data_IF_578035918731
#
_entry.id   IF_578035918731
#
_cell.length_a   1.000
_cell.length_b   1.000
_cell.length_c   1.000
_cell.angle_alpha   90.00
_cell.angle_beta   90.00
_cell.angle_gamma   90.00
#
_symmetry.space_group_name_H-M   'P 1'
#
loop_
_entity.id
_entity.type
_entity.pdbx_description
1 polymer ?
#
# COMPACT_ATOMS: atom_id res chain seq x y z
N UNK A 1 -7.10 -22.16 21.21
CA UNK A 1 -7.29 -22.94 20.01
C UNK A 1 -5.58 -22.93 19.52
N UNK A 2 -4.72 -24.58 19.75
CA UNK A 2 -3.59 -24.49 19.45
C UNK A 2 -3.62 -23.88 17.75
N UNK A 3 -2.95 -22.86 16.97
CA UNK A 3 -2.43 -22.76 16.16
C UNK A 3 -1.33 -22.55 15.53
N UNK A 4 -0.74 -23.63 14.37
CA UNK A 4 0.59 -23.69 14.26
C UNK A 4 1.03 -22.16 13.82
N UNK A 5 2.04 -21.55 14.69
CA UNK A 5 2.66 -20.52 14.45
C UNK A 5 3.52 -19.99 13.36
N UNK A 6 3.08 -18.92 12.09
CA UNK A 6 3.68 -18.37 11.89
C UNK A 6 5.31 -18.02 11.20
N UNK A 7 6.18 -18.33 10.96
CA UNK A 7 7.42 -18.06 11.05
C UNK A 7 7.36 -16.88 9.83
N UNK A 8 7.62 -15.61 10.23
CA UNK A 8 7.93 -14.14 9.10
C UNK A 8 9.12 -13.63 9.57
N UNK A 9 10.15 -13.62 7.98
CA UNK A 9 11.32 -12.95 7.97
C UNK A 9 11.55 -11.82 7.94
N UNK A 10 11.90 -10.92 8.21
CA UNK A 10 12.15 -9.50 7.49
C UNK A 10 13.66 -9.19 7.37
N UNK A 11 14.08 -9.43 6.33
CA UNK A 11 15.68 -9.45 5.70
C UNK A 11 16.05 -7.85 5.37
N UNK A 12 16.57 -7.54 6.09
CA UNK A 12 17.36 -6.28 6.17
C UNK A 12 19.24 -6.33 6.18
N UNK A 13 19.43 -5.08 5.59
CA UNK A 13 20.96 -4.71 5.35
C UNK A 13 20.87 -3.32 6.05
N UNK A 14 22.73 -2.70 5.81
CA UNK A 14 22.77 -2.04 6.24
C UNK A 14 22.17 -0.56 5.19
N UNK A 15 21.93 0.47 5.89
CA UNK A 15 20.98 1.71 5.39
C UNK A 15 19.72 1.19 4.38
N UNK A 16 19.18 0.38 5.14
CA UNK A 16 17.52 -0.20 5.22
C UNK A 16 16.31 1.02 5.36
N UNK A 17 15.54 1.29 4.80
CA UNK A 17 14.43 1.92 5.41
C UNK A 17 13.56 1.17 6.36
N UNK A 18 13.75 1.94 7.52
CA UNK A 18 13.45 1.96 8.64
C UNK A 18 12.02 1.29 9.01
N UNK A 19 11.06 1.99 8.21
CA UNK A 19 9.24 1.20 8.49
C UNK A 19 9.77 0.16 7.03
N UNK A 20 10.56 0.10 6.78
CA UNK A 20 10.25 -1.11 5.75
C UNK A 20 10.25 -2.62 6.76
N UNK A 21 11.37 -2.39 8.01
CA UNK A 21 10.87 -3.46 8.46
C UNK A 21 10.25 -3.53 9.55
N UNK A 22 9.86 -2.23 10.83
CA UNK A 22 9.49 -2.00 11.77
C UNK A 22 7.79 -1.85 11.63
N UNK A 23 7.63 -1.49 10.48
CA UNK A 23 5.90 -1.52 10.15
C UNK A 23 5.70 -2.99 10.45
N UNK A 24 5.74 -4.00 9.01
CA UNK A 24 5.68 -4.87 8.73
C UNK A 24 5.52 -5.70 10.47
N UNK A 25 6.47 -5.62 10.82
CA UNK A 25 6.77 -6.19 12.46
C UNK A 25 5.71 -6.08 13.29
N UNK A 26 5.62 -4.42 13.28
CA UNK A 26 4.49 -4.18 14.52
C UNK A 26 3.01 -4.22 13.91
N UNK A 27 2.72 -4.71 12.96
CA UNK A 27 1.50 -5.52 12.36
C UNK A 27 1.07 -7.44 12.51
N UNK A 28 2.27 -7.75 12.52
CA UNK A 28 2.35 -9.13 12.72
C UNK A 28 2.56 -9.37 14.02
N UNK A 29 3.43 -8.45 15.00
CA UNK A 29 3.42 -8.83 16.67
C UNK A 29 2.15 -8.06 17.55
N UNK A 30 1.47 -7.21 16.41
CA UNK A 30 0.28 -6.75 17.29
C UNK A 30 -1.09 -7.79 16.93
N UNK A 31 -0.78 -8.62 15.83
CA UNK A 31 -1.45 -9.28 16.03
C UNK A 31 -1.62 -10.61 16.74
N UNK A 32 -0.33 -11.02 16.60
CA UNK A 32 0.01 -12.31 17.79
C UNK A 32 -0.90 -11.90 19.00
N UNK A 33 -0.23 -10.43 19.60
CA UNK A 33 -0.68 -10.28 20.90
C UNK A 33 -2.16 -9.90 20.85
N UNK A 34 -3.15 -9.33 19.87
CA UNK A 34 -4.57 -9.33 20.03
C UNK A 34 -5.24 -10.47 19.89
N UNK A 35 -4.73 -11.63 19.06
CA UNK A 35 -4.96 -13.19 19.53
C UNK A 35 -5.29 -13.78 20.49
N UNK A 36 -3.77 -13.51 21.66
CA UNK A 36 -3.50 -13.87 22.67
C UNK A 36 -4.56 -13.48 23.25
N UNK A 37 -4.29 -12.16 23.58
CA UNK A 37 -5.48 -11.17 24.54
C UNK A 37 -6.84 -11.94 24.81
N UNK A 38 -7.16 -11.13 23.59
CA UNK A 38 -8.97 -11.28 22.70
C UNK A 38 -9.58 -12.83 22.63
N UNK A 39 -8.41 -13.50 21.79
CA UNK A 39 -9.19 -14.57 21.29
C UNK A 39 -8.87 -16.11 22.07
N UNK A 40 -7.62 -16.01 23.17
CA UNK A 40 -6.57 -16.47 23.97
C UNK A 40 -6.27 -17.78 23.32
N UNK A 41 -5.48 -17.13 22.42
CA UNK A 41 -4.91 -18.24 21.34
C UNK A 41 -3.59 -18.83 22.44
N UNK A 42 -2.97 -19.58 22.44
CA UNK A 42 -2.20 -20.76 22.96
C UNK A 42 -0.89 -20.48 21.93
N UNK A 43 0.00 -20.28 22.34
CA UNK A 43 1.50 -19.96 21.17
C UNK A 43 1.46 -18.08 20.72
N UNK A 44 2.29 -18.23 19.81
CA UNK A 44 1.90 -17.23 18.62
C UNK A 44 1.47 -17.55 17.35
N UNK A 45 1.00 -16.50 17.04
CA UNK A 45 0.35 -16.20 15.54
C UNK A 45 1.08 -16.39 14.71
N UNK A 46 2.01 -15.16 14.85
CA UNK A 46 3.27 -15.20 14.35
C UNK A 46 4.69 -14.96 15.19
N UNK A 47 5.62 -15.79 14.29
CA UNK A 47 7.12 -15.56 15.16
C UNK A 47 7.52 -14.56 13.77
N UNK A 48 8.08 -13.07 14.45
CA UNK A 48 9.21 -12.54 13.45
C UNK A 48 9.98 -11.93 13.85
N UNK A 49 11.14 -12.10 12.89
CA UNK A 49 12.49 -11.87 13.25
C UNK A 49 13.20 -11.16 12.04
N UNK A 50 14.47 -10.29 12.53
CA UNK A 50 14.70 -9.62 11.48
C UNK A 50 16.16 -10.34 11.25
N UNK A 51 16.06 -10.55 9.82
CA UNK A 51 17.33 -11.34 9.21
C UNK A 51 18.33 -10.37 9.00
N UNK A 52 19.58 -10.51 9.40
CA UNK A 52 21.37 -9.77 8.63
C UNK A 52 21.63 -11.12 7.47
N UNK A 53 23.08 -9.90 7.11
CA UNK A 53 23.94 -11.09 6.57
C UNK A 53 24.54 -11.52 7.89
N UNK A 54 24.95 -10.93 9.51
CA UNK A 54 25.42 -11.38 10.79
C UNK A 54 24.51 -10.73 11.79
N UNK A 55 24.67 -11.62 12.54
CA UNK A 55 23.88 -11.58 13.90
C UNK A 55 24.11 -9.96 14.88
N UNK A 56 23.55 -9.21 14.73
CA UNK A 56 24.09 -7.74 15.23
C UNK A 56 23.12 -6.66 15.26
N UNK A 57 23.44 -5.64 15.27
CA UNK A 57 22.86 -4.27 14.87
C UNK A 57 23.24 -3.52 13.52
N UNK A 58 22.12 -3.60 12.93
CA UNK A 58 22.04 -3.37 11.56
C UNK A 58 21.40 -1.22 11.75
N UNK A 59 22.37 -0.62 11.01
CA UNK A 59 22.29 0.87 10.89
C UNK A 59 20.85 0.78 9.71
N UNK A 60 19.70 1.41 9.97
CA UNK A 60 18.82 2.05 8.89
C UNK A 60 19.30 3.04 8.28
N UNK A 61 18.69 3.94 7.42
CA UNK A 61 19.30 4.97 6.72
C UNK A 61 19.19 5.76 7.73
N UNK A 62 18.08 6.37 8.62
CA UNK A 62 17.54 7.29 9.53
C UNK A 62 18.59 7.53 10.83
N UNK A 63 19.49 6.40 10.89
CA UNK A 63 20.80 6.09 12.16
C UNK A 63 20.03 5.03 13.15
N UNK A 64 19.09 4.73 12.84
CA UNK A 64 18.03 3.81 14.10
C UNK A 64 18.78 2.69 13.54
N UNK A 65 19.18 1.77 14.89
CA UNK A 65 19.83 0.38 14.78
C UNK A 65 18.60 -0.61 15.13
N UNK A 66 18.02 -1.82 14.47
CA UNK A 66 17.71 -3.07 14.72
C UNK A 66 18.15 -3.95 14.84
N UNK A 67 18.17 -4.90 15.61
CA UNK A 67 19.33 -5.88 15.76
C UNK A 67 18.31 -7.00 14.91
N UNK A 68 19.31 -7.39 14.19
CA UNK A 68 19.66 -9.06 13.24
C UNK A 68 19.94 -9.61 14.41
N UNK A 69 18.87 -10.84 14.07
CA UNK A 69 18.70 -12.01 15.47
C UNK A 69 19.27 -12.91 14.55
N UNK A 70 19.23 -12.95 13.74
CA UNK A 70 19.83 -13.99 13.20
C UNK A 70 20.23 -14.08 11.97
N UNK A 71 21.73 -14.73 10.69
CA UNK A 71 22.28 -14.56 9.77
C UNK A 71 21.11 -15.50 8.82
N UNK A 72 20.73 -14.89 8.15
CA UNK A 72 20.16 -15.64 7.00
C UNK A 72 21.02 -16.70 6.11
N UNK A 73 22.01 -16.60 6.54
CA UNK A 73 23.21 -17.92 5.96
C UNK A 73 22.95 -19.08 6.55
N UNK A 74 22.50 -18.86 7.65
CA UNK A 74 22.10 -20.15 8.91
C UNK A 74 21.04 -20.96 8.92
N UNK A 75 19.76 -19.80 7.83
CA UNK A 75 18.32 -20.38 8.17
C UNK A 75 18.42 -21.21 6.51
N UNK A 76 17.52 -22.45 7.06
CA UNK A 76 17.79 -23.75 6.46
C UNK A 76 16.11 -23.54 5.79
N UNK A 77 14.85 -24.26 6.23
CA UNK A 77 13.58 -24.57 5.84
C UNK A 77 12.57 -24.09 6.88
N UNK A 78 12.55 -22.71 7.67
CA UNK A 78 11.75 -22.48 8.34
C UNK A 78 10.84 -21.32 8.46
N UNK A 79 10.83 -20.68 7.73
CA UNK A 79 10.19 -19.31 7.18
C UNK A 79 9.36 -19.59 6.30
N UNK A 80 7.68 -19.29 6.80
CA UNK A 80 6.66 -19.03 6.36
C UNK A 80 6.57 -17.63 5.42
N UNK A 81 6.79 -16.84 5.85
CA UNK A 81 6.56 -15.47 4.53
C UNK A 81 8.29 -14.73 4.95
N UNK A 82 8.52 -14.63 3.45
CA UNK A 82 10.08 -13.78 3.60
C UNK A 82 9.47 -12.86 2.84
N UNK A 83 9.99 -11.22 3.82
CA UNK A 83 9.89 -9.65 3.47
C UNK A 83 11.33 -9.54 3.17
N UNK A 84 11.67 -8.50 2.02
CA UNK A 84 12.84 -7.99 1.78
C UNK A 84 12.79 -6.53 1.73
N UNK A 85 13.19 -5.96 3.15
CA UNK A 85 13.49 -4.17 2.75
C UNK A 85 13.83 -3.57 1.68
N UNK A 86 13.20 -2.51 1.81
CA UNK A 86 14.24 -1.64 0.84
C UNK A 86 15.10 -0.61 1.13
N UNK A 87 14.96 0.63 0.44
CA UNK A 87 16.03 1.34 1.32
C UNK A 87 17.31 1.94 0.24
N UNK A 88 18.59 3.13 0.52
CA UNK A 88 19.37 3.54 -0.08
C UNK A 88 20.43 2.13 -0.07
N UNK A 89 20.55 1.57 0.76
CA UNK A 89 21.36 0.24 0.91
C UNK A 89 20.73 -0.70 0.23
N UNK A 90 19.40 -0.89 -0.49
CA UNK A 90 19.12 -1.73 -1.70
C UNK A 90 20.41 -1.92 -2.56
N UNK A 91 21.09 -0.84 -3.22
CA UNK A 91 22.00 -0.90 -3.79
C UNK A 91 23.22 -1.73 -4.18
N UNK A 92 23.49 -1.83 -3.03
CA UNK A 92 24.58 -2.44 -2.52
C UNK A 92 24.44 -4.16 -2.26
N UNK A 93 23.02 -4.13 -1.71
CA UNK A 93 22.76 -5.36 -1.00
C UNK A 93 22.41 -6.17 -2.72
N UNK A 94 22.03 -5.46 -3.92
CA UNK A 94 22.12 -5.91 -5.34
C UNK A 94 23.32 -6.29 -5.21
N UNK A 95 24.16 -6.22 -5.10
CA UNK A 95 25.27 -7.14 -5.44
C UNK A 95 25.97 -7.93 -4.45
N UNK A 96 25.51 -7.96 -3.24
CA UNK A 96 25.36 -9.31 -2.48
C UNK A 96 25.40 -10.62 -2.97
N UNK A 97 26.17 -11.34 -3.70
CA UNK A 97 26.03 -12.52 -4.60
C UNK A 97 25.51 -13.66 -2.93
N UNK A 98 26.01 -13.36 -2.50
CA UNK A 98 25.43 -14.40 -1.14
C UNK A 98 23.93 -14.36 -0.75
N UNK A 99 23.42 -13.04 -0.53
CA UNK A 99 22.34 -12.83 -0.09
C UNK A 99 20.90 -13.02 -1.37
N UNK A 100 21.90 -12.93 -2.73
CA UNK A 100 20.88 -13.24 -3.92
C UNK A 100 20.61 -14.48 -4.33
N UNK A 101 21.84 -15.39 -3.95
CA UNK A 101 21.59 -17.24 -4.09
C UNK A 101 20.79 -18.02 -2.77
N UNK A 102 20.52 -17.25 -1.67
CA UNK A 102 19.84 -16.92 -0.44
C UNK A 102 18.63 -17.56 -0.69
N UNK A 103 18.11 -15.62 -1.62
CA UNK A 103 16.83 -15.62 -1.88
C UNK A 103 16.42 -16.74 -3.22
N UNK A 104 17.22 -17.40 -3.74
CA UNK A 104 17.04 -18.03 -4.87
C UNK A 104 16.84 -19.51 -4.23
N UNK A 105 17.78 -19.81 -3.19
CA UNK A 105 17.29 -21.25 -2.74
C UNK A 105 15.71 -21.33 -1.88
N UNK A 106 15.98 -19.65 -0.51
CA UNK A 106 14.14 -19.59 -0.09
C UNK A 106 13.45 -19.62 -0.57
N UNK A 107 13.27 -18.70 -2.17
CA UNK A 107 12.06 -18.84 -2.84
C UNK A 107 11.28 -19.86 -2.82
N UNK A 108 11.79 -21.14 -3.56
CA UNK A 108 10.73 -22.16 -3.31
C UNK A 108 10.08 -22.57 -2.39
N UNK A 109 10.56 -21.97 -0.89
CA UNK A 109 10.64 -23.15 0.28
C UNK A 109 9.57 -22.63 0.48
N UNK A 110 9.65 -21.24 0.52
CA UNK A 110 8.48 -20.27 1.69
C UNK A 110 7.06 -20.19 1.02
N UNK A 111 5.81 -20.19 1.54
CA UNK A 111 4.97 -20.21 1.42
C UNK A 111 4.37 -18.57 0.74
N UNK A 112 5.22 -17.67 1.41
CA UNK A 112 5.12 -16.35 0.41
C UNK A 112 6.08 -15.27 0.62
N UNK A 113 6.82 -14.78 -0.86
CA UNK A 113 8.06 -14.17 -0.78
C UNK A 113 7.59 -12.74 -1.09
N UNK A 114 8.14 -11.51 -0.59
CA UNK A 114 7.93 -10.61 -0.89
C UNK A 114 8.59 -9.72 -0.54
N UNK A 115 8.57 -8.15 -1.29
CA UNK A 115 9.45 -7.03 -1.35
C UNK A 115 9.19 -6.02 -1.18
N UNK A 116 9.45 -5.21 -0.05
CA UNK A 116 8.86 -4.10 0.30
C UNK A 116 9.92 -2.78 -0.13
N UNK A 117 9.31 -1.77 -0.85
CA UNK A 117 9.87 -0.66 -1.66
C UNK A 117 11.24 -1.38 -2.65
N UNK A 118 11.99 -0.77 -2.69
CA UNK A 118 13.30 -0.99 -3.44
C UNK A 118 13.93 -2.59 -2.97
N UNK A 119 13.09 -3.10 -1.90
CA UNK A 119 13.61 -4.02 -2.19
C UNK A 119 13.09 -5.24 -3.13
N UNK A 120 12.06 -5.03 -4.06
CA UNK A 120 11.50 -5.15 -5.19
C UNK A 120 12.98 -5.54 -6.21
N UNK A 121 14.14 -4.41 -6.48
CA UNK A 121 15.35 -4.60 -6.79
C UNK A 121 16.03 -5.58 -6.84
N UNK A 122 16.24 -6.12 -5.20
CA UNK A 122 17.10 -6.90 -4.73
C UNK A 122 16.19 -8.32 -5.54
N UNK A 123 14.97 -8.44 -4.87
CA UNK A 123 14.14 -10.00 -6.10
C UNK A 123 14.19 -9.64 -7.27
N UNK A 124 14.26 -8.76 -7.72
CA UNK A 124 14.49 -8.76 -9.19
C UNK A 124 16.21 -9.21 -9.67
N UNK A 125 17.25 -8.47 -9.46
CA UNK A 125 18.43 -9.08 -9.20
C UNK A 125 18.84 -10.69 -9.35
N UNK A 126 17.98 -11.08 -8.39
CA UNK A 126 17.83 -12.03 -8.27
C UNK A 126 17.19 -13.42 -9.07
N UNK A 127 16.28 -12.52 -10.10
CA UNK A 127 15.97 -13.39 -11.47
C UNK A 127 14.44 -13.78 -10.43
N UNK A 128 13.78 -13.84 -9.62
CA UNK A 128 12.41 -13.67 -9.28
C UNK A 128 12.03 -13.18 -9.39
N UNK A 129 11.54 -12.24 -10.58
CA UNK A 129 10.51 -11.16 -10.14
C UNK A 129 10.32 -11.02 -12.31
N UNK A 130 10.99 -12.25 -12.74
CA UNK A 130 11.03 -12.33 -14.26
C UNK A 130 9.59 -12.92 -14.77
N UNK A 131 8.61 -12.15 -15.87
CA UNK A 131 7.43 -12.63 -16.17
C UNK A 131 6.50 -11.99 -14.89
N UNK A 132 6.99 -11.59 -14.40
CA UNK A 132 5.83 -10.96 -13.34
C UNK A 132 5.31 -10.16 -12.92
N UNK A 133 4.39 -9.97 -12.70
CA UNK A 133 3.81 -8.20 -12.42
C UNK A 133 4.59 -7.98 -10.94
N UNK A 134 4.79 -6.87 -11.01
CA UNK A 134 5.19 -6.06 -9.86
C UNK A 134 5.22 -4.50 -9.33
N UNK A 135 4.97 -4.37 -8.35
CA UNK A 135 5.08 -2.63 -8.24
C UNK A 135 6.67 -2.10 -6.93
N UNK A 136 7.09 -1.39 -6.92
CA UNK A 136 8.17 -0.11 -6.25
C UNK A 136 7.70 1.00 -5.82
N UNK A 137 8.66 1.54 -5.17
CA UNK A 137 8.43 2.88 -4.71
C UNK A 137 8.25 3.62 -5.78
N UNK A 138 7.03 4.37 -6.06
CA UNK A 138 6.81 5.49 -7.14
C UNK A 138 8.06 6.31 -7.63
N UNK A 139 8.83 6.78 -6.90
CA UNK A 139 10.41 7.53 -7.48
C UNK A 139 10.98 6.50 -8.16
N UNK A 140 11.06 5.29 -8.09
CA UNK A 140 12.02 4.45 -8.48
C UNK A 140 11.55 3.54 -10.00
N UNK A 141 9.88 3.45 -9.56
CA UNK A 141 8.91 2.59 -11.23
C UNK A 141 9.52 2.45 -11.87
N UNK A 142 9.92 3.99 -12.91
CA UNK A 142 10.12 4.13 -13.72
C UNK A 142 11.94 3.13 -14.07
N UNK A 143 12.84 4.03 -13.22
CA UNK A 143 13.80 3.04 -12.94
C UNK A 143 14.38 1.63 -13.08
N UNK A 144 13.21 1.18 -12.22
CA UNK A 144 12.76 -0.10 -12.00
C UNK A 144 12.29 -1.04 -14.02
N UNK A 145 11.42 -0.12 -14.35
CA UNK A 145 11.01 -0.95 -15.62
C UNK A 145 12.22 -0.58 -16.52
N UNK A 146 13.09 0.20 -16.54
CA UNK A 146 13.89 0.28 -17.46
C UNK A 146 15.31 -0.73 -17.24
N UNK A 147 15.38 -1.07 -15.84
CA UNK A 147 16.40 -2.23 -15.43
C UNK A 147 16.14 -3.48 -15.81
N UNK A 148 14.55 -3.77 -15.20
CA UNK A 148 14.31 -5.09 -15.75
C UNK A 148 13.40 -5.28 -16.49
N UNK A 149 13.15 -5.44 -17.73
CA UNK A 149 12.29 -5.54 -18.61
C UNK A 149 11.40 -6.69 -19.11
N UNK A 150 11.87 -7.70 -18.24
CA UNK A 150 11.18 -8.68 -17.95
C UNK A 150 10.44 -9.32 -17.15
N UNK A 151 9.87 -7.91 -16.19
CA UNK A 151 9.37 -7.72 -14.70
C UNK A 151 8.48 -6.52 -15.64
N UNK A 152 6.74 -6.99 -15.34
CA UNK A 152 5.98 -5.91 -15.49
C UNK A 152 5.09 -5.24 -14.79
N UNK A 153 5.90 -4.08 -14.53
CA UNK A 153 5.79 -2.72 -13.94
C UNK A 153 4.46 -1.80 -13.64
N UNK A 154 4.17 -2.22 -12.56
CA UNK A 154 2.70 -1.45 -12.44
C UNK A 154 3.14 -0.13 -11.26
N UNK A 155 3.15 0.80 -11.92
CA UNK A 155 3.47 1.70 -10.92
C UNK A 155 2.43 2.63 -10.21
N UNK A 156 0.83 1.78 -10.13
CA UNK A 156 -0.21 3.14 -9.19
C UNK A 156 -0.24 2.38 -7.94
N UNK A 157 -0.45 0.64 -7.96
CA UNK A 157 -0.62 -0.05 -6.17
C UNK A 157 0.18 0.24 -5.51
N UNK A 158 -0.42 0.29 -4.69
CA UNK A 158 -0.18 0.43 -3.00
C UNK A 158 0.88 -0.92 -3.06
N UNK A 159 0.21 -2.34 -3.23
CA UNK A 159 1.50 -3.32 -3.29
C UNK A 159 0.07 -4.32 -4.36
N UNK A 160 1.05 -5.84 -5.04
CA UNK A 160 0.48 -6.41 -5.81
C UNK A 160 1.35 -7.66 -5.34
N UNK A 161 0.00 -8.89 -5.74
CA UNK A 161 0.08 -10.29 -5.63
C UNK A 161 -0.07 -10.51 -7.31
N UNK A 162 0.98 -11.20 -7.17
CA UNK A 162 1.28 -12.25 -8.02
C UNK A 162 1.74 -13.88 -8.05
N UNK A 163 1.13 -14.58 -7.83
CA UNK A 163 0.86 -15.83 -7.04
C UNK A 163 1.49 -16.01 -5.44
N UNK A 164 2.73 -16.45 -5.64
CA UNK A 164 3.23 -16.20 -4.19
C UNK A 164 4.27 -14.81 -3.71
N UNK A 165 4.08 -14.33 -4.39
CA UNK A 165 5.38 -13.19 -4.98
C UNK A 165 4.09 -11.72 -4.40
N UNK A 166 5.41 -10.91 -3.78
CA UNK A 166 4.33 -9.50 -3.26
C UNK A 166 5.16 -9.08 -3.38
N UNK A 167 4.61 -7.53 -3.48
CA UNK A 167 5.66 -6.72 -3.96
C UNK A 167 4.83 -5.29 -3.25
N UNK A 168 5.41 -4.43 -2.77
CA UNK A 168 4.56 -2.91 -2.07
C UNK A 168 5.82 -1.94 -2.38
N UNK A 169 4.83 -0.64 -2.34
CA UNK A 169 5.60 0.89 -2.93
C UNK A 169 6.32 1.47 -1.65
N UNK A 170 6.53 0.56 -0.46
CA UNK A 170 7.15 0.50 0.64
C UNK A 170 6.72 1.56 1.62
N UNK A 171 7.64 1.82 3.06
CA UNK A 171 7.96 3.10 4.12
C UNK A 171 5.90 2.17 4.29
N UNK A 172 5.05 3.07 4.50
CA UNK A 172 3.89 2.65 4.82
C UNK A 172 3.25 1.90 4.47
N UNK A 173 3.29 1.26 3.37
CA UNK A 173 2.86 0.67 2.43
C UNK A 173 3.25 -1.07 2.66
N UNK A 174 4.46 -0.86 3.18
CA UNK A 174 4.75 -2.28 3.99
C UNK A 174 3.94 -2.87 4.94
N UNK A 175 3.29 -1.85 5.35
CA UNK A 175 1.91 -1.93 6.92
C UNK A 175 0.80 -2.40 5.72
N UNK A 176 0.30 -2.13 4.66
CA UNK A 176 -0.87 -2.24 4.37
C UNK A 176 -0.62 -3.57 3.42
N UNK A 177 0.31 -4.07 2.95
CA UNK A 177 1.20 -5.47 2.49
C UNK A 177 0.93 -6.33 3.83
N UNK A 178 1.20 -5.91 5.08
CA UNK A 178 1.37 -7.04 6.37
C UNK A 178 -0.32 -7.05 6.48
N UNK A 179 -0.68 -5.99 6.53
CA UNK A 179 -2.34 -5.88 6.90
C UNK A 179 -3.05 -7.01 5.79
N UNK A 180 -2.75 -7.35 4.55
CA UNK A 180 -3.47 -7.57 3.78
C UNK A 180 -3.13 -9.41 4.00
N UNK A 181 -1.49 -9.98 4.35
CA UNK A 181 -0.94 -11.33 4.69
C UNK A 181 -2.21 -11.75 6.21
N UNK A 182 -2.22 -10.48 6.85
CA UNK A 182 -3.14 -10.77 7.90
C UNK A 182 -4.57 -11.33 7.91
N UNK A 183 -5.09 -10.42 6.71
CA UNK A 183 -6.59 -10.54 6.01
C UNK A 183 -6.65 -11.97 5.81
N UNK A 184 -5.61 -12.24 5.24
CA UNK A 184 -5.67 -13.73 4.46
C UNK A 184 -5.19 -14.68 5.41
N UNK A 185 -4.80 -15.01 6.17
CA UNK A 185 -4.27 -15.45 7.46
C UNK A 185 -5.47 -16.06 8.87
N UNK A 186 -6.15 -14.85 9.07
CA UNK A 186 -6.79 -14.85 10.34
C UNK A 186 -8.21 -14.29 9.87
N UNK A 187 -8.44 -13.57 8.46
CA UNK A 187 -9.51 -13.41 8.33
C UNK A 187 -9.74 -11.68 8.24
N UNK A 188 -10.77 -11.30 7.35
CA UNK A 188 -10.79 -9.30 7.70
C UNK A 188 -11.08 -8.77 9.28
N UNK A 189 -11.65 -9.93 9.76
CA UNK A 189 -12.41 -9.23 11.49
C UNK A 189 -10.92 -8.70 12.46
N UNK A 190 -9.91 -9.83 12.00
CA UNK A 190 -8.98 -9.76 13.22
C UNK A 190 -7.68 -8.32 12.34
N UNK A 191 -8.00 -8.60 11.29
CA UNK A 191 -7.15 -7.52 10.16
C UNK A 191 -7.63 -5.96 10.34
N UNK A 192 -8.98 -5.98 10.30
CA UNK A 192 -9.39 -4.63 10.80
C UNK A 192 -9.26 -4.25 11.84
N UNK A 193 -9.07 -4.90 13.44
CA UNK A 193 -8.91 -4.72 14.38
C UNK A 193 -7.90 -4.21 15.01
N UNK A 194 -6.56 -4.83 13.85
CA UNK A 194 -5.04 -4.61 13.99
C UNK A 194 -5.11 -3.12 13.14
N UNK A 195 -5.25 -3.04 12.15
CA UNK A 195 -5.42 -1.69 11.29
C UNK A 195 -6.19 -0.69 12.24
N UNK A 196 -6.73 -0.59 13.06
CA UNK A 196 -7.75 0.28 14.08
C UNK A 196 -6.93 0.63 15.03
N UNK A 197 -6.19 0.24 15.69
CA UNK A 197 -5.05 -0.16 17.00
C UNK A 197 -3.94 0.59 16.38
N UNK A 198 -3.62 0.56 15.37
CA UNK A 198 -2.11 0.96 14.45
C UNK A 198 -2.88 2.60 13.88
N UNK A 199 -3.74 2.68 13.73
CA UNK A 199 -4.72 4.09 13.57
C UNK A 199 -4.40 4.11 11.72
N UNK A 200 -4.84 3.02 11.16
CA UNK A 200 -4.04 2.53 9.57
C UNK A 200 -5.38 2.61 9.01
N UNK A 201 -6.07 2.64 8.03
CA UNK A 201 -7.15 2.17 7.26
C UNK A 201 -6.95 0.15 6.50
N UNK A 202 -7.70 -0.11 6.67
CA UNK A 202 -7.46 -1.85 6.41
C UNK A 202 -7.26 -1.93 4.90
N UNK A 203 -7.74 -0.81 4.00
CA UNK A 203 -7.20 -0.75 2.37
C UNK A 203 -7.43 0.64 2.32
N UNK A 204 -6.25 1.21 1.99
CA UNK A 204 -5.70 2.26 1.96
C UNK A 204 -6.39 3.19 0.54
N UNK A 205 -7.62 3.88 0.06
CA UNK A 205 -7.90 4.31 -1.06
C UNK A 205 -6.59 5.07 -2.00
N UNK A 206 -7.11 4.73 -3.12
CA UNK A 206 -5.88 5.36 -3.95
C UNK A 206 -4.59 4.35 -4.47
N UNK A 207 -3.71 4.94 -5.05
CA UNK A 207 -2.36 4.61 -5.55
C UNK A 207 -1.58 5.02 -5.59
N UNK A 208 -0.40 4.97 -6.16
CA UNK A 208 0.72 5.59 -5.31
C UNK A 208 0.91 7.07 -6.38
N UNK A 209 0.42 6.89 -7.46
CA UNK A 209 0.61 8.37 -8.54
C UNK A 209 -0.30 9.44 -7.61
N UNK A 210 -1.12 9.04 -6.24
CA UNK A 210 -1.31 10.28 -5.64
C UNK A 210 -0.47 10.86 -4.79
N UNK A 211 0.75 10.23 -4.42
CA UNK A 211 2.20 10.62 -3.54
C UNK A 211 2.94 11.49 -4.47
N UNK A 212 3.02 10.88 -5.59
CA UNK A 212 4.27 11.10 -6.89
C UNK A 212 3.44 12.67 -7.48
N UNK A 213 2.58 12.73 -7.62
CA UNK A 213 1.75 14.05 -8.05
C UNK A 213 1.53 15.17 -6.63
N UNK A 214 1.51 15.00 -5.63
CA UNK A 214 1.79 15.90 -4.79
C UNK A 214 2.90 16.18 -3.75
N UNK A 215 3.76 15.35 -3.75
CA UNK A 215 5.68 15.39 -3.47
C UNK A 215 6.44 15.84 -4.33
N UNK A 216 6.00 15.74 -5.98
CA UNK A 216 7.17 16.29 -6.58
C UNK A 216 6.70 18.17 -6.75
N UNK A 217 5.81 18.52 -6.14
CA UNK A 217 5.25 19.92 -5.80
C UNK A 217 6.39 20.95 -4.62
N UNK A 218 7.57 20.39 -3.92
CA UNK A 218 7.78 20.64 -2.61
C UNK A 218 9.50 21.37 -3.39
N UNK A 219 9.83 20.88 -4.34
CA UNK A 219 11.04 21.48 -4.74
C UNK A 219 11.16 21.63 -6.34
N UNK A 220 11.27 23.10 -6.37
CA UNK A 220 11.11 24.01 -7.76
C UNK A 220 10.61 24.55 -8.59
N UNK A 221 10.32 26.02 -8.75
CA UNK A 221 9.32 26.29 -9.87
C UNK A 221 7.69 26.06 -9.57
N UNK A 222 7.16 27.50 -9.00
CA UNK A 222 5.53 27.31 -9.40
C UNK A 222 5.14 26.68 -10.85
N UNK A 223 4.76 25.29 -11.15
CA UNK A 223 4.28 24.72 -12.35
C UNK A 223 2.68 24.72 -12.38
N UNK A 224 2.10 25.74 -12.81
CA UNK A 224 0.64 26.31 -12.67
C UNK A 224 -0.34 24.84 -13.09
N UNK A 225 0.27 23.97 -13.52
CA UNK A 225 -0.46 22.74 -13.78
C UNK A 225 -0.68 21.62 -12.42
N UNK A 226 0.29 21.78 -11.72
CA UNK A 226 0.49 21.28 -10.48
C UNK A 226 -0.39 22.03 -8.91
N UNK A 227 -0.06 23.52 -8.89
CA UNK A 227 -1.07 24.20 -8.57
C UNK A 227 -2.64 23.65 -8.77
N UNK A 228 -2.86 23.47 -10.14
CA UNK A 228 -4.45 23.38 -10.93
C UNK A 228 -4.89 21.53 -9.81
N UNK A 229 -4.01 21.36 -10.20
CA UNK A 229 -4.35 19.59 -9.83
C UNK A 229 -4.72 19.36 -8.28
N UNK A 230 -3.59 20.49 -7.65
CA UNK A 230 -4.10 20.75 -5.56
C UNK A 230 -5.27 21.19 -5.36
N UNK A 231 -5.81 22.27 -6.62
CA UNK A 231 -6.64 23.15 -6.29
C UNK A 231 -7.79 22.06 -6.47
N UNK A 232 -7.95 21.64 -8.15
CA UNK A 232 -9.14 20.50 -8.29
C UNK A 232 -9.60 18.91 -7.14
N UNK A 233 -8.58 18.47 -6.59
CA UNK A 233 -8.80 17.80 -5.43
C UNK A 233 -9.28 18.41 -4.15
N UNK A 234 -9.03 19.47 -4.03
CA UNK A 234 -9.81 20.19 -2.63
C UNK A 234 -11.06 21.18 -2.92
N UNK A 235 -11.11 20.86 -4.83
CA UNK A 235 -12.47 21.99 -5.02
C UNK A 235 -13.65 21.05 -5.94
N UNK A 236 -13.61 19.72 -5.11
CA UNK A 236 -14.39 18.56 -6.55
C UNK A 236 -15.74 18.94 -7.10
N UNK A 237 -16.54 20.10 -6.29
CA UNK A 237 -17.56 20.61 -6.76
C UNK A 237 -17.35 21.87 -7.46
N UNK A 238 -16.87 22.75 -7.64
CA UNK A 238 -16.11 23.57 -8.65
C UNK A 238 -16.63 23.76 -9.95
N UNK A 239 -16.80 24.54 -10.61
CA UNK A 239 -16.48 23.87 -12.25
C UNK A 239 -15.56 23.61 -13.04
N UNK A 240 -15.31 22.45 -13.15
CA UNK A 240 -14.09 21.85 -13.40
C UNK A 240 -14.19 21.30 -14.57
N UNK A 241 -14.81 22.35 -15.94
CA UNK A 241 -14.97 21.64 -16.88
C UNK A 241 -13.29 22.59 -17.82
N UNK A 242 -13.11 21.78 -18.51
CA UNK A 242 -12.07 22.30 -19.42
C UNK A 242 -11.62 23.87 -19.71
N UNK A 243 -12.30 24.62 -20.37
CA UNK A 243 -12.68 25.73 -20.17
C UNK A 243 -11.93 26.61 -18.88
N UNK A 244 -12.85 26.11 -18.04
CA UNK A 244 -12.50 26.71 -16.83
C UNK A 244 -11.02 26.23 -16.31
N UNK A 245 -10.74 25.37 -16.38
CA UNK A 245 -9.05 24.65 -16.00
C UNK A 245 -8.56 25.59 -17.02
N UNK A 246 -8.15 25.58 -17.92
CA UNK A 246 -7.60 26.64 -18.81
C UNK A 246 -7.58 28.12 -18.44
N UNK A 247 -8.42 28.72 -18.46
CA UNK A 247 -8.56 29.53 -17.71
C UNK A 247 -7.98 30.04 -16.50
N UNK A 248 -7.85 29.31 -15.65
CA UNK A 248 -7.64 29.55 -14.26
C UNK A 248 -5.72 29.25 -14.66
N UNK A 249 -4.79 28.50 -15.27
CA UNK A 249 -3.83 28.91 -15.86
C UNK A 249 -3.18 29.33 -16.94
N UNK A 250 -3.80 30.53 -17.41
CA UNK A 250 -3.71 31.15 -18.12
C UNK A 250 -3.69 30.50 -19.74
N UNK A 251 -4.17 29.74 -19.88
CA UNK A 251 -3.64 28.75 -21.36
C UNK A 251 -5.24 28.73 -22.30
N UNK A 252 -5.00 28.48 -23.44
CA UNK A 252 -6.16 27.90 -24.27
C UNK A 252 -6.42 26.96 -24.02
N UNK A 253 -8.16 26.36 -24.34
CA UNK A 253 -8.15 24.89 -23.73
C UNK A 253 -7.83 23.59 -24.56
N UNK A 254 -7.77 24.16 -25.52
CA UNK A 254 -6.42 22.78 -26.83
C UNK A 254 -5.48 22.88 -26.15
N UNK A 255 -4.65 23.85 -25.77
CA UNK A 255 -3.38 23.67 -25.52
C UNK A 255 -2.90 23.13 -24.39
N UNK A 256 -4.08 23.70 -23.07
CA UNK A 256 -4.43 22.75 -21.56
C UNK A 256 -4.49 21.47 -21.63
N UNK A 257 -5.44 21.08 -22.66
CA UNK A 257 -5.51 19.68 -22.38
C UNK A 257 -5.07 18.89 -23.14
N UNK A 258 -3.55 19.10 -24.11
CA UNK A 258 -2.67 18.89 -24.73
C UNK A 258 -1.65 18.57 -23.66
N UNK A 259 -0.96 19.64 -22.93
CA UNK A 259 0.08 19.95 -21.94
C UNK A 259 -0.44 19.17 -20.82
N UNK A 260 -1.65 19.00 -20.24
CA UNK A 260 -2.43 18.23 -19.28
C UNK A 260 -2.07 16.76 -19.76
N UNK A 261 -2.30 16.14 -20.73
CA UNK A 261 -2.10 15.21 -20.97
C UNK A 261 -0.60 14.45 -21.03
N UNK A 262 0.22 15.16 -21.69
CA UNK A 262 1.69 15.22 -21.82
C UNK A 262 2.65 15.10 -20.48
N UNK A 263 1.84 16.19 -19.08
CA UNK A 263 2.67 16.18 -18.08
C UNK A 263 1.78 15.14 -16.44
N UNK A 264 0.72 15.29 -17.03
CA UNK A 264 0.12 14.25 -16.03
C UNK A 264 -0.26 12.75 -16.64
N UNK A 265 -0.23 12.89 -17.72
CA UNK A 265 -0.45 10.94 -18.48
C UNK A 265 -1.65 10.75 -18.33
N UNK A 266 -2.91 11.59 -18.05
CA UNK A 266 -4.58 11.47 -18.65
C UNK A 266 -5.11 12.97 -18.99
N UNK A 267 -6.11 12.22 -19.72
CA UNK A 267 -6.89 14.00 -19.88
C UNK A 267 -7.20 14.62 -18.59
N UNK A 268 -7.46 15.98 -18.51
CA UNK A 268 -8.20 16.38 -17.54
C UNK A 268 -9.69 16.04 -16.96
N UNK A 269 -10.62 15.69 -17.89
CA UNK A 269 -11.95 14.82 -17.70
C UNK A 269 -11.64 13.72 -16.87
N UNK A 270 -10.62 12.78 -17.50
CA UNK A 270 -10.15 11.35 -16.90
C UNK A 270 -9.70 11.95 -14.76
N UNK A 271 -8.68 12.57 -14.84
CA UNK A 271 -8.14 13.30 -13.88
C UNK A 271 -9.99 13.91 -12.73
N UNK A 272 -9.96 14.86 -13.09
CA UNK A 272 -11.39 15.35 -12.32
C UNK A 272 -12.65 13.77 -11.71
N UNK A 273 -12.55 12.69 -12.86
CA UNK A 273 -13.40 11.66 -12.77
C UNK A 273 -13.14 11.32 -11.72
N UNK A 274 -11.25 10.55 -11.64
CA UNK A 274 -10.55 10.10 -10.57
C UNK A 274 -10.79 10.55 -9.09
N UNK A 275 -10.37 12.26 -9.12
CA UNK A 275 -10.75 13.10 -7.83
C UNK A 275 -12.14 12.97 -7.48
N UNK A 276 -12.94 12.96 -8.18
CA UNK A 276 -14.19 12.95 -7.81
C UNK A 276 -14.68 11.08 -6.72
N UNK A 277 -14.24 10.48 -7.64
CA UNK A 277 -14.32 9.22 -7.26
C UNK A 277 -13.65 8.85 -6.13
N UNK A 278 -12.97 9.55 -5.52
CA UNK A 278 -11.76 9.35 -4.10
C UNK A 278 -12.48 10.14 -3.20
N UNK A 279 -13.19 11.25 -3.44
CA UNK A 279 -13.88 12.19 -2.65
C UNK A 279 -15.37 11.15 -2.44
N UNK A 280 -15.96 11.03 -3.13
CA UNK A 280 -17.07 9.93 -3.35
C UNK A 280 -16.82 8.75 -1.97
N UNK A 281 -15.44 8.13 -2.37
CA UNK A 281 -15.19 7.01 -2.03
C UNK A 281 -15.29 7.02 0.03
N UNK A 282 -14.91 8.09 0.21
CA UNK A 282 -14.11 8.97 1.37
C UNK A 282 -15.90 9.03 2.06
N UNK A 283 -16.79 10.01 1.64
CA UNK A 283 -17.74 9.91 2.19
C UNK A 283 -18.85 9.00 2.28
N UNK A 284 -19.00 7.88 1.01
CA UNK A 284 -19.38 6.44 1.64
C UNK A 284 -18.37 5.73 2.74
N UNK A 285 -17.22 6.19 3.19
CA UNK A 285 -16.58 4.94 4.08
C UNK A 285 -17.03 5.82 5.41
N UNK A 286 -17.27 7.28 5.68
CA UNK A 286 -17.01 7.92 6.66
C UNK A 286 -18.38 8.32 7.16
N UNK A 287 -19.49 8.47 6.53
CA UNK A 287 -21.33 9.17 6.40
C UNK A 287 -21.96 8.00 5.96
N UNK A 288 -23.12 8.45 6.82
CA UNK A 288 -24.31 7.87 6.77
C UNK A 288 -25.44 7.76 5.54
N UNK A 289 -24.79 9.60 4.78
CA UNK A 289 -25.59 9.78 4.00
C UNK A 289 -25.73 9.39 2.60
N UNK A 290 -27.22 9.80 2.40
CA UNK A 290 -27.56 9.09 1.25
C UNK A 290 -26.70 9.25 -0.31
N UNK A 291 -26.85 8.16 -1.17
CA UNK A 291 -26.00 8.19 -2.14
C UNK A 291 -26.22 9.33 -3.34
N UNK A 292 -27.51 9.89 -2.69
CA UNK A 292 -28.02 11.39 -3.80
C UNK A 292 -26.87 12.05 -3.01
N UNK A 293 -27.27 12.21 -2.13
CA UNK A 293 -26.33 13.76 -1.02
C UNK A 293 -24.77 13.36 -1.21
N UNK A 294 -24.15 12.16 -1.42
CA UNK A 294 -22.55 11.90 -1.95
C UNK A 294 -22.39 11.74 -3.41
N UNK A 295 -23.48 12.25 -4.28
CA UNK A 295 -22.91 12.56 -5.46
C UNK A 295 -23.17 13.77 -5.75
N UNK A 296 -24.24 14.86 -5.03
CA UNK A 296 -23.44 16.06 -5.34
C UNK A 296 -22.59 17.03 -4.05
N UNK A 297 -22.58 16.21 -3.33
CA UNK A 297 -21.11 17.05 -2.58
C UNK A 297 -19.79 17.06 -2.85
N UNK A 298 -19.88 15.66 -3.63
CA UNK A 298 -18.74 14.97 -4.46
C UNK A 298 -18.65 16.16 -6.13
N UNK A 299 -19.99 16.81 -6.63
CA UNK A 299 -19.60 17.21 -7.86
C UNK A 299 -20.08 16.45 -9.32
N UNK A 300 -20.87 15.36 -8.94
CA UNK A 300 -21.44 14.32 -9.68
C UNK A 300 -22.26 14.90 -10.55
N UNK A 301 -23.53 15.43 -9.79
CA UNK A 301 -24.15 15.73 -10.19
C UNK A 301 -25.21 15.13 -10.27
N UNK A 302 -25.51 14.14 -10.21
CA UNK A 302 -26.17 12.75 -9.94
C UNK A 302 -25.76 11.44 -9.71
N UNK A 303 -26.27 10.62 -8.91
CA UNK A 303 -26.21 9.35 -8.78
C UNK A 303 -25.73 8.39 -9.76
N UNK A 304 -26.57 8.63 -10.44
CA UNK A 304 -26.45 7.98 -11.67
C UNK A 304 -24.90 8.17 -12.41
N UNK A 305 -24.72 9.34 -12.53
CA UNK A 305 -23.19 9.55 -12.73
C UNK A 305 -22.38 9.15 -11.55
N UNK A 306 -22.41 9.58 -10.63
CA UNK A 306 -21.34 8.88 -9.83
C UNK A 306 -20.90 7.23 -10.06
N UNK A 307 -22.48 6.60 -10.33
CA UNK A 307 -22.54 4.97 -10.50
C UNK A 307 -21.67 4.58 -11.45
N UNK A 308 -21.98 5.22 -13.06
CA UNK A 308 -20.88 4.74 -13.80
C UNK A 308 -19.42 5.69 -13.72
N UNK A 309 -19.37 6.43 -13.12
CA UNK A 309 -17.75 6.39 -12.90
C UNK A 309 -17.13 5.58 -11.83
N UNK A 310 -18.23 5.15 -10.84
CA UNK A 310 -17.28 3.80 -9.60
C UNK A 310 -17.30 2.54 -10.52
N UNK A 311 -18.16 2.33 -10.98
CA UNK A 311 -17.93 1.08 -12.26
C UNK A 311 -16.85 1.08 -13.58
N UNK A 312 -16.66 2.27 -13.56
CA UNK A 312 -15.62 2.65 -14.71
C UNK A 312 -14.50 2.16 -13.93
N UNK A 313 -13.92 3.14 -12.67
CA UNK A 313 -12.69 3.15 -11.81
C UNK A 313 -12.40 1.99 -11.12
N UNK A 314 -13.96 1.75 -10.32
CA UNK A 314 -13.38 0.39 -9.25
C UNK A 314 -14.37 -0.85 -9.63
N UNK A 315 -14.68 -1.08 -10.81
CA UNK A 315 -15.32 -2.03 -11.11
C UNK A 315 -16.44 -2.72 -9.91
N UNK A 316 -17.10 -1.40 -9.18
CA UNK A 316 -18.64 -1.79 -8.45
C UNK A 316 -19.15 -0.71 -8.27
N UNK A 317 -20.15 -1.01 -7.86
CA UNK A 317 -21.47 0.37 -7.83
C UNK A 317 -21.56 0.97 -6.43
N UNK A 318 -21.31 2.32 -6.26
CA UNK A 318 -21.39 3.03 -4.70
C UNK A 318 -22.10 2.22 -3.86
N UNK A 319 -23.24 1.64 -3.69
CA UNK A 319 -24.04 1.03 -2.57
C UNK A 319 -23.22 -0.25 -2.40
N UNK A 320 -22.95 -1.17 -3.00
CA UNK A 320 -22.13 -2.31 -3.39
C UNK A 320 -21.05 -2.27 -2.92
N UNK A 321 -20.25 -0.69 -2.77
CA UNK A 321 -19.04 -0.53 -2.16
C UNK A 321 -19.68 -0.29 -0.43
N UNK A 322 -20.16 0.91 -0.62
CA UNK A 322 -20.25 0.88 1.18
C UNK A 322 -20.87 -0.18 1.70
N UNK A 323 -21.62 -1.25 1.27
CA UNK A 323 -21.90 -2.39 1.94
C UNK A 323 -20.34 -3.21 2.55
N UNK A 324 -19.39 -3.09 1.87
CA UNK A 324 -18.21 -3.70 1.85
C UNK A 324 -18.00 -2.85 3.36
N UNK A 325 -17.93 -1.99 3.35
CA UNK A 325 -17.12 -0.96 4.94
C UNK A 325 -18.18 -0.86 5.80
N UNK A 326 -19.20 -0.76 5.91
CA UNK A 326 -20.20 -1.06 6.95
C UNK A 326 -19.92 -2.55 7.55
N UNK A 327 -19.23 -2.74 8.53
CA UNK A 327 -19.29 -3.66 9.77
C UNK A 327 -20.65 -3.66 10.56
N UNK A 328 -21.50 -4.77 10.44
CA UNK A 328 -22.80 -4.79 11.00
C UNK A 328 -22.48 -4.17 12.44
N UNK A 329 -23.30 -3.36 12.48
CA UNK A 329 -23.64 -3.10 14.38
C UNK A 329 -23.66 -4.13 15.19
N UNK A 330 -23.00 -4.39 15.95
CA UNK A 330 -23.04 -5.13 16.80
C UNK A 330 -23.89 -4.82 17.80
N UNK A 331 -25.40 -5.26 17.95
CA UNK A 331 -26.45 -5.05 18.84
C UNK A 331 -25.81 -5.18 20.18
N UNK A 332 -25.14 -4.79 20.85
CA UNK A 332 -24.91 -4.91 22.48
C UNK A 332 -25.98 -4.52 23.24
N UNK A 333 -27.15 -5.58 23.06
CA UNK A 333 -27.97 -6.34 24.31
C UNK A 333 -26.92 -6.28 25.73
N UNK A 334 -27.02 -5.20 26.04
CA UNK A 334 -26.35 -5.61 27.52
C UNK A 334 -27.67 -6.29 28.48
N UNK A 335 -27.11 -7.62 29.54
CA UNK A 335 -28.21 -7.64 29.47
C UNK A 335 -28.85 -7.37 31.32
N UNK A 336 -29.51 -6.63 30.75
CA UNK A 336 -30.56 -6.30 31.83
C UNK A 336 -30.08 -7.06 33.59
N UNK A 337 -29.02 -6.78 34.18
CA UNK A 337 -29.16 -7.33 35.43
C UNK A 337 -30.08 -6.56 36.43
N UNK A 338 -31.38 -6.81 36.11
CA UNK A 338 -32.30 -6.95 37.59
C UNK A 338 -32.08 -8.07 38.54
N UNK A 339 -31.86 -8.18 39.61
CA UNK A 339 -32.48 -8.15 41.05
C UNK A 339 -31.60 -9.01 41.90
N UNK A 340 -31.50 -8.11 42.94
CA UNK A 340 -31.46 -8.08 44.32
C UNK A 340 -29.86 -7.91 44.60
#
# INVERSE_FOLDING_TARGET
MRGTSRHIALVAFPDFETLDVTGPFSVFAGTTRWLREVQGLEGDAYVVEVLGSEVGPLAAAGGLRVMAERSFHTIRNEIDTLLVAGGPGSRSAMQDQLLLAWLRRMAPQVRRLGAICTGSFILAEAGLLDGRRATTHWAWSAAFARRYPRVTVDADPIFIRDGKIYTSAGVTAGMDLALALVEEDYGREVALHIARHLVLFLRRPGGQSQFSTLLSGQGRDRDPLRELQTWIAENPTADLSIPALARRVAMSPRHFARVFVRDVGMTPGQFVEKVRVEAARRHLEESAQGVKSVALDCGFGSADTMRRAFLRTLRVAPIAYRSRFKTAEVRTELPSNNQL
#
